data_IF_784002821310
#
_entry.id   IF_784002821310
#
_cell.length_a   1.000
_cell.length_b   1.000
_cell.length_c   1.000
_cell.angle_alpha   90.00
_cell.angle_beta   90.00
_cell.angle_gamma   90.00
#
_symmetry.space_group_name_H-M   'P 1'
#
loop_
_entity.id
_entity.type
_entity.pdbx_description
1 polymer ?
#
# COMPACT_ATOMS: atom_id res chain seq x y z
N UNK A 1 -7.96 -18.81 -18.14
CA UNK A 1 -8.82 -18.03 -17.60
C UNK A 1 -8.71 -18.32 -15.71
N UNK A 2 -8.33 -17.01 -15.38
CA UNK A 2 -8.06 -16.35 -13.81
C UNK A 2 -8.94 -17.00 -12.87
N UNK A 3 -8.78 -17.27 -11.83
CA UNK A 3 -10.29 -17.80 -10.88
C UNK A 3 -9.10 -17.00 -9.31
N UNK A 4 -8.25 -15.95 -9.45
CA UNK A 4 -7.66 -15.58 -8.26
C UNK A 4 -7.28 -14.10 -8.31
N UNK A 5 -7.33 -13.44 -7.88
CA UNK A 5 -6.47 -12.22 -8.45
C UNK A 5 -5.69 -12.37 -6.90
N UNK A 6 -4.47 -11.49 -7.00
CA UNK A 6 -3.75 -10.83 -6.63
C UNK A 6 -3.86 -9.46 -6.56
N UNK A 7 -4.05 -8.93 -5.69
CA UNK A 7 -4.02 -7.40 -5.68
C UNK A 7 -3.48 -6.07 -4.47
N UNK A 8 -2.93 -5.25 -4.85
CA UNK A 8 -2.39 -4.16 -4.10
C UNK A 8 -3.26 -3.34 -3.38
N UNK A 9 -2.77 -2.79 -2.36
CA UNK A 9 -3.62 -1.62 -1.35
C UNK A 9 -3.62 -0.41 -1.70
N UNK A 10 -2.61 0.14 -1.66
CA UNK A 10 -2.25 2.01 -1.55
C UNK A 10 -1.78 2.10 -3.06
N UNK A 11 -2.55 2.97 -2.92
CA UNK A 11 -2.24 3.68 -4.82
C UNK A 11 -3.16 3.04 -5.94
N UNK A 12 -3.89 1.67 -5.10
CA UNK A 12 -4.21 0.63 -6.38
C UNK A 12 -5.67 0.52 -5.66
N UNK A 13 -6.39 0.38 -4.43
CA UNK A 13 -7.88 0.58 -4.39
C UNK A 13 -7.96 1.65 -3.17
N UNK A 14 -6.98 1.81 -2.10
CA UNK A 14 -7.07 3.49 -1.64
C UNK A 14 -6.01 4.10 -1.91
N UNK A 15 -6.97 5.42 -1.88
CA UNK A 15 -6.25 6.88 -1.88
C UNK A 15 -5.45 6.89 -0.58
N UNK A 16 -4.00 6.34 -0.41
CA UNK A 16 -3.07 6.81 0.12
C UNK A 16 -2.71 7.96 0.67
N UNK A 17 -2.45 8.93 -0.33
CA UNK A 17 -1.94 10.48 -0.01
C UNK A 17 -2.79 10.39 0.13
N UNK A 18 -4.20 10.37 0.37
CA UNK A 18 -5.49 11.38 1.19
C UNK A 18 -5.18 11.15 2.66
N UNK A 19 -5.09 9.49 2.49
CA UNK A 19 -5.05 8.94 4.46
C UNK A 19 -3.74 9.55 5.13
N UNK A 20 -2.56 9.37 4.27
CA UNK A 20 -1.74 10.04 4.73
C UNK A 20 -1.47 11.28 5.13
N UNK A 21 -1.93 12.40 4.53
CA UNK A 21 -2.44 13.87 4.67
C UNK A 21 -3.21 13.85 5.93
N UNK A 22 -4.78 12.87 6.17
CA UNK A 22 -5.47 13.50 6.97
C UNK A 22 -4.78 12.90 8.10
N UNK A 23 -3.84 11.87 7.91
CA UNK A 23 -3.44 11.21 9.51
C UNK A 23 -2.60 11.93 10.23
N UNK A 24 -1.46 12.74 9.12
CA UNK A 24 -0.30 13.76 9.24
C UNK A 24 -0.97 14.97 9.99
N UNK A 25 -2.31 15.74 9.51
CA UNK A 25 -2.87 16.46 10.14
C UNK A 25 -3.12 16.43 11.44
N UNK A 26 -3.98 15.34 11.96
CA UNK A 26 -4.85 14.88 13.01
C UNK A 26 -3.87 14.56 14.07
N UNK A 27 -2.29 13.95 13.17
CA UNK A 27 -1.83 13.46 14.86
C UNK A 27 -0.63 15.01 15.24
N UNK A 28 -0.37 15.65 13.98
CA UNK A 28 0.36 17.38 14.54
C UNK A 28 -1.13 17.76 15.86
N UNK A 29 -2.51 18.13 15.27
CA UNK A 29 -3.74 18.27 16.32
C UNK A 29 -3.36 17.69 17.76
N UNK A 30 -3.11 16.02 17.47
CA UNK A 30 -3.42 15.53 18.98
C UNK A 30 -2.02 16.10 19.80
N UNK A 31 -1.03 16.87 19.16
CA UNK A 31 0.39 17.63 19.70
C UNK A 31 0.13 18.83 20.39
N UNK A 32 -0.79 19.19 19.79
CA UNK A 32 -1.61 21.09 19.79
C UNK A 32 -0.54 21.77 18.98
N UNK A 33 0.12 20.88 18.27
CA UNK A 33 0.61 21.86 16.71
C UNK A 33 0.49 23.06 16.62
N UNK A 34 -0.81 23.51 16.43
CA UNK A 34 -1.41 24.58 15.78
C UNK A 34 -1.84 25.44 16.63
N UNK A 35 -1.82 24.99 17.62
CA UNK A 35 -2.32 26.11 19.10
C UNK A 35 -0.84 26.53 19.52
N UNK A 36 0.50 25.86 19.81
CA UNK A 36 1.77 26.05 20.15
C UNK A 36 2.33 27.05 19.43
N UNK A 37 2.53 25.97 18.06
CA UNK A 37 4.21 26.43 17.15
C UNK A 37 3.44 26.75 15.55
N UNK A 38 2.80 26.42 15.14
CA UNK A 38 2.56 26.38 13.78
C UNK A 38 1.38 27.06 13.15
N UNK A 39 1.25 27.07 11.77
CA UNK A 39 0.20 27.17 10.93
C UNK A 39 0.16 26.22 9.78
N UNK A 40 -1.00 26.80 9.22
CA UNK A 40 -1.10 25.94 7.76
C UNK A 40 -0.06 26.06 6.90
N UNK A 41 0.66 27.25 6.61
CA UNK A 41 1.80 27.22 5.50
C UNK A 41 3.23 26.76 6.19
N UNK A 42 3.35 26.46 7.66
CA UNK A 42 4.40 25.70 8.05
C UNK A 42 3.77 24.41 7.79
N UNK A 43 2.91 24.03 8.23
CA UNK A 43 2.46 22.93 7.72
C UNK A 43 2.13 21.87 6.98
N UNK A 44 2.26 22.80 5.95
CA UNK A 44 2.38 22.33 3.90
C UNK A 44 3.93 22.10 3.82
N UNK A 45 5.03 22.92 4.40
CA UNK A 45 6.29 22.70 4.48
C UNK A 45 6.25 21.11 5.29
N UNK A 46 6.13 20.66 6.20
CA UNK A 46 6.52 19.76 6.85
C UNK A 46 6.00 18.52 6.33
N UNK A 47 4.28 18.58 5.44
CA UNK A 47 3.67 17.39 5.01
C UNK A 47 4.99 17.80 3.42
N UNK A 48 5.11 18.13 2.76
CA UNK A 48 6.50 17.75 1.72
C UNK A 48 7.78 17.23 2.18
N UNK A 49 7.95 17.65 3.18
CA UNK A 49 9.24 17.13 3.70
C UNK A 49 9.25 15.83 4.13
N UNK A 50 8.42 15.31 4.80
CA UNK A 50 7.71 14.16 4.71
C UNK A 50 7.63 13.44 3.51
N UNK A 51 6.96 13.46 2.92
CA UNK A 51 6.91 12.76 1.93
C UNK A 51 8.40 12.27 0.83
N UNK A 52 9.46 13.75 1.16
CA UNK A 52 10.43 13.00 0.57
C UNK A 52 11.21 12.32 1.39
N UNK A 53 11.41 12.46 2.40
CA UNK A 53 11.75 11.80 3.95
C UNK A 53 11.23 10.29 3.62
N UNK A 54 9.71 10.31 3.60
CA UNK A 54 9.27 8.91 3.55
C UNK A 54 9.39 7.91 2.39
N UNK A 55 9.43 8.46 1.39
CA UNK A 55 9.92 7.97 0.02
C UNK A 55 11.03 7.79 -0.20
N UNK A 56 12.32 8.42 0.58
CA UNK A 56 13.62 7.88 0.82
C UNK A 56 13.84 6.16 1.43
N UNK A 57 13.02 6.45 2.78
CA UNK A 57 13.26 5.61 3.48
C UNK A 57 12.64 3.89 3.04
N UNK A 58 11.67 4.19 2.57
CA UNK A 58 10.99 3.39 2.03
C UNK A 58 11.57 2.45 0.83
N UNK A 59 12.61 3.27 0.11
CA UNK A 59 13.49 2.98 -1.11
C UNK A 59 14.57 1.71 -0.33
N UNK A 60 15.00 2.54 0.79
CA UNK A 60 16.04 1.78 1.70
C UNK A 60 15.75 0.42 2.33
N UNK A 61 13.99 0.77 2.74
CA UNK A 61 13.72 -0.96 2.70
C UNK A 61 14.10 -1.49 1.84
N UNK A 62 12.98 -1.12 0.94
CA UNK A 62 13.02 -2.33 -0.42
C UNK A 62 14.58 -2.80 -0.68
N UNK A 63 15.27 -1.89 -0.58
CA UNK A 63 16.97 -2.37 -0.53
C UNK A 63 16.97 -3.02 0.66
N UNK A 64 16.73 -3.20 1.74
CA UNK A 64 17.05 -4.24 3.28
C UNK A 64 18.14 -3.43 3.64
N UNK A 65 18.13 -2.06 3.16
CA UNK A 65 19.29 -1.30 4.44
C UNK A 65 18.75 -0.77 5.54
N UNK A 66 17.81 -0.77 5.86
CA UNK A 66 16.76 -0.74 6.93
C UNK A 66 15.87 -1.82 7.09
N UNK A 67 15.33 -1.99 8.35
CA UNK A 67 14.25 -2.87 8.78
C UNK A 67 12.95 -2.16 8.97
N UNK A 68 11.65 -3.07 9.12
CA UNK A 68 9.97 -1.82 9.03
C UNK A 68 10.29 -1.29 10.29
N UNK A 69 10.38 -1.71 10.97
CA UNK A 69 10.90 -0.95 12.67
C UNK A 69 11.60 0.31 12.62
N UNK A 70 12.68 0.32 11.87
CA UNK A 70 13.34 1.35 12.01
C UNK A 70 12.86 2.82 11.52
N UNK A 71 12.25 2.13 9.84
CA UNK A 71 11.46 3.31 8.90
C UNK A 71 10.34 3.85 9.76
N UNK A 72 9.46 2.93 10.75
CA UNK A 72 8.43 3.90 11.65
C UNK A 72 8.88 4.82 12.64
N UNK A 73 10.09 4.72 13.01
CA UNK A 73 10.84 5.90 13.73
C UNK A 73 11.22 6.43 13.08
N UNK A 74 12.54 6.54 12.03
CA UNK A 74 13.54 7.74 11.48
C UNK A 74 12.32 8.39 10.89
N UNK A 75 11.86 7.86 9.95
CA UNK A 75 11.07 9.29 9.37
C UNK A 75 10.55 10.52 10.05
N UNK A 76 9.92 10.14 11.53
CA UNK A 76 9.49 11.24 12.13
C UNK A 76 11.28 11.97 12.51
N UNK A 77 12.23 10.80 13.68
CA UNK A 77 13.56 11.49 13.22
C UNK A 77 13.68 12.29 12.62
N UNK A 78 14.08 12.14 11.35
CA UNK A 78 14.50 13.02 10.03
C UNK A 78 13.78 14.41 9.97
N UNK A 79 12.50 13.98 9.86
CA UNK A 79 11.50 15.36 9.68
C UNK A 79 11.11 15.71 10.93
N UNK A 80 11.68 15.42 12.32
CA UNK A 80 11.89 16.47 13.65
C UNK A 80 12.85 17.59 13.21
N UNK A 81 14.17 16.78 12.93
CA UNK A 81 15.37 17.42 12.92
C UNK A 81 15.71 18.54 11.83
N UNK A 82 14.54 18.47 10.72
CA UNK A 82 14.50 19.04 9.29
C UNK A 82 13.81 20.48 9.98
N UNK A 83 12.99 19.69 10.71
CA UNK A 83 11.38 21.40 10.81
C UNK A 83 12.00 21.67 12.44
N UNK A 84 13.33 21.10 12.92
CA UNK A 84 13.46 21.91 14.56
C UNK A 84 12.08 22.00 15.54
N UNK A 85 11.50 20.43 15.54
CA UNK A 85 10.10 20.55 16.18
C UNK A 85 10.78 19.20 17.20
N UNK A 86 10.00 19.35 18.45
CA UNK A 86 10.37 19.26 19.61
C UNK A 86 9.55 17.76 20.37
N UNK A 87 9.22 16.85 19.42
CA UNK A 87 7.86 15.74 19.73
C UNK A 87 8.90 14.68 20.13
N UNK A 88 8.52 13.80 21.11
CA UNK A 88 8.54 12.71 21.38
C UNK A 88 8.35 11.81 19.84
N UNK A 89 9.48 11.51 19.21
CA UNK A 89 9.35 10.45 17.83
C UNK A 89 8.75 9.22 18.29
N UNK A 90 8.71 8.71 18.84
CA UNK A 90 8.37 7.16 18.80
C UNK A 90 6.75 7.13 19.56
N UNK A 91 6.31 8.47 20.70
CA UNK A 91 4.97 8.50 20.81
C UNK A 91 4.26 9.13 19.36
N UNK A 92 4.72 9.96 19.17
CA UNK A 92 4.19 10.59 17.77
C UNK A 92 4.04 9.21 16.67
N UNK A 93 5.15 9.25 16.32
CA UNK A 93 5.41 7.81 15.33
C UNK A 93 3.64 6.47 15.36
N UNK A 94 3.72 6.24 16.61
CA UNK A 94 2.42 5.13 17.28
C UNK A 94 1.33 6.06 17.20
N UNK A 95 1.30 7.28 17.16
CA UNK A 95 0.02 8.32 17.36
C UNK A 95 -0.53 8.31 15.77
N UNK A 96 0.53 8.39 15.26
CA UNK A 96 0.66 8.31 13.38
C UNK A 96 0.20 7.65 13.08
N UNK A 97 0.18 6.42 13.39
CA UNK A 97 0.33 5.00 13.07
C UNK A 97 -1.38 4.36 13.04
N UNK A 98 -1.46 5.04 14.67
CA UNK A 98 -3.12 4.72 14.93
C UNK A 98 -3.82 5.95 14.07
N UNK A 99 -3.82 6.82 13.78
CA UNK A 99 -4.77 7.77 12.91
C UNK A 99 -4.31 7.50 11.35
N UNK A 100 -3.36 7.16 10.68
CA UNK A 100 -3.12 6.95 9.49
C UNK A 100 -4.09 4.78 9.50
N UNK A 101 -4.62 4.44 10.76
CA UNK A 101 -5.27 3.47 10.17
C UNK A 101 -6.70 3.29 10.54
N UNK A 102 -7.24 4.77 10.41
CA UNK A 102 -8.64 5.21 10.35
C UNK A 102 -8.89 5.57 9.39
N UNK A 103 -7.49 5.72 7.86
CA UNK A 103 -8.07 6.12 6.84
C UNK A 103 -8.36 5.21 5.95
N UNK A 104 -9.67 5.15 5.50
CA UNK A 104 -10.35 3.88 4.78
C UNK A 104 -10.83 4.57 3.27
N UNK A 105 -9.72 5.60 3.26
CA UNK A 105 -10.43 6.27 1.71
C UNK A 105 -10.25 5.15 0.19
N UNK A 106 -11.04 5.23 -0.21
CA UNK A 106 -10.81 4.87 -1.91
C UNK A 106 -11.20 5.64 -2.89
N UNK A 107 -10.11 4.88 -3.69
CA UNK A 107 -9.97 5.33 -5.29
C UNK A 107 -11.46 5.54 -6.00
N UNK A 108 -11.55 6.36 -6.93
CA UNK A 108 -13.30 6.79 -7.42
C UNK A 108 -12.66 5.18 -8.14
N UNK A 109 -13.81 4.48 -8.26
CA UNK A 109 -14.31 3.09 -9.06
C UNK A 109 -13.94 2.31 -8.11
N UNK A 110 -12.73 1.84 -7.23
CA UNK A 110 -12.46 0.66 -6.69
C UNK A 110 -13.18 0.18 -6.09
N UNK A 111 -14.39 -0.05 -5.55
CA UNK A 111 -15.68 -0.26 -4.83
C UNK A 111 -16.18 -1.40 -5.88
N UNK A 112 -16.78 -0.70 -7.05
CA UNK A 112 -16.90 -1.31 -7.84
C UNK A 112 -16.33 -2.22 -8.89
N UNK A 113 -15.01 -1.95 -8.73
CA UNK A 113 -13.92 -3.57 -9.50
C UNK A 113 -14.09 -3.83 -8.49
N UNK A 114 -14.10 -3.97 -7.17
CA UNK A 114 -14.04 -4.82 -5.86
C UNK A 114 -15.46 -6.34 -6.18
N UNK A 115 -16.15 -5.31 -6.27
CA UNK A 115 -17.94 -6.03 -6.68
C UNK A 115 -17.84 -6.82 -7.71
N UNK A 116 -17.61 -6.19 -8.87
CA UNK A 116 -17.32 -6.67 -10.33
C UNK A 116 -16.12 -7.68 -10.32
N UNK A 117 -15.14 -8.01 -9.65
CA UNK A 117 -13.93 -9.11 -9.47
C UNK A 117 -14.50 -10.49 -8.86
N UNK A 118 -15.17 -9.77 -7.48
CA UNK A 118 -15.97 -11.06 -6.85
C UNK A 118 -17.04 -11.67 -7.19
N UNK A 119 -17.75 -11.75 -8.01
CA UNK A 119 -18.28 -11.90 -8.64
C UNK A 119 -18.35 -13.62 -9.44
N UNK A 120 -16.84 -13.54 -9.80
CA UNK A 120 -15.96 -14.32 -10.83
C UNK A 120 -14.76 -14.54 -10.26
N UNK A 121 -14.32 -13.93 -9.32
CA UNK A 121 -12.83 -14.52 -8.70
C UNK A 121 -12.91 -14.43 -7.46
N UNK A 122 -11.92 -15.02 -6.87
CA UNK A 122 -11.41 -14.92 -5.66
C UNK A 122 -10.31 -14.01 -5.17
N UNK A 123 -10.37 -13.18 -4.45
CA UNK A 123 -9.80 -11.73 -4.31
C UNK A 123 -8.65 -11.74 -2.58
N UNK A 124 -7.71 -11.62 -2.92
CA UNK A 124 -6.52 -11.41 -1.94
C UNK A 124 -5.62 -10.32 -2.13
N UNK A 125 -5.28 -9.39 -1.14
CA UNK A 125 -5.20 -8.19 -0.89
C UNK A 125 -3.52 -8.66 -0.24
N UNK A 126 -2.51 -8.56 -0.97
CA UNK A 126 -0.85 -8.75 -0.82
C UNK A 126 -0.03 -6.91 -1.04
N UNK A 127 -0.14 -6.54 0.50
CA UNK A 127 0.37 -5.40 0.61
C UNK A 127 1.78 -5.60 1.60
N UNK A 128 2.98 -4.40 1.27
CA UNK A 128 4.20 -3.98 1.39
C UNK A 128 3.91 -3.25 3.21
N UNK A 129 2.70 -2.47 3.15
CA UNK A 129 1.83 -1.83 4.20
C UNK A 129 1.61 -2.40 5.87
N UNK A 130 2.49 -1.42 6.43
CA UNK A 130 2.50 -2.00 7.82
C UNK A 130 1.34 -2.75 8.72
N UNK A 131 1.73 -3.44 8.88
CA UNK A 131 -0.18 -4.82 9.28
C UNK A 131 -0.99 -3.91 10.52
N UNK A 132 -0.58 -2.74 11.13
CA UNK A 132 -1.68 -2.13 12.66
C UNK A 132 -1.69 -1.35 11.55
N UNK A 133 -1.60 -1.15 10.62
CA UNK A 133 -2.39 -0.13 9.50
C UNK A 133 -3.33 -0.63 8.82
N UNK A 134 -2.52 -1.57 7.78
CA UNK A 134 -3.52 -1.78 6.77
C UNK A 134 -4.77 -2.96 7.05
N UNK A 135 -4.86 -3.59 8.24
CA UNK A 135 -5.58 -4.78 8.62
C UNK A 135 -7.13 -3.95 8.86
N UNK A 136 -6.70 -2.65 9.84
CA UNK A 136 -7.98 -1.53 10.02
C UNK A 136 -8.36 -1.01 8.96
N UNK A 137 -7.67 -0.90 8.29
CA UNK A 137 -7.84 0.46 7.21
C UNK A 137 -9.15 -0.55 6.24
N UNK A 138 -8.17 -1.96 6.12
CA UNK A 138 -9.11 -2.57 4.85
C UNK A 138 -10.02 -3.29 5.72
N UNK A 139 -10.23 -3.65 6.66
CA UNK A 139 -11.55 -4.08 7.33
C UNK A 139 -12.58 -2.95 7.69
N UNK A 140 -12.23 -1.97 7.64
CA UNK A 140 -13.60 -0.99 7.82
C UNK A 140 -13.28 -0.01 6.64
N UNK A 141 -13.05 -0.86 5.53
CA UNK A 141 -13.80 -0.39 4.48
C UNK A 141 -14.63 -1.23 3.52
N UNK A 142 -15.68 -0.45 2.76
CA UNK A 142 -16.87 -1.23 1.83
C UNK A 142 -16.17 -2.32 1.08
N UNK A 143 -14.92 -2.09 0.68
CA UNK A 143 -14.34 -3.46 0.16
C UNK A 143 -14.18 -4.76 0.61
N UNK A 144 -14.10 -4.43 1.92
CA UNK A 144 -13.56 -5.59 3.26
C UNK A 144 -14.65 -6.91 2.96
N UNK A 145 -15.84 -6.77 2.27
CA UNK A 145 -16.33 -8.03 1.92
C UNK A 145 -16.43 -8.87 0.63
N UNK A 146 -15.59 -8.12 0.08
CA UNK A 146 -14.94 -8.69 -1.19
C UNK A 146 -14.06 -9.69 -1.17
N UNK A 147 -13.25 -9.37 -0.17
CA UNK A 147 -11.16 -9.45 0.25
C UNK A 147 -11.64 -10.98 1.04
N UNK A 148 -10.93 -11.82 0.48
CA UNK A 148 -11.20 -13.19 1.24
C UNK A 148 -10.40 -13.30 1.79
N UNK A 149 -8.60 -12.67 1.85
CA UNK A 149 -7.70 -12.44 2.83
C UNK A 149 -6.76 -11.21 2.70
N UNK A 150 -6.39 -11.05 3.37
CA UNK A 150 -5.98 -10.08 3.38
C UNK A 150 -3.86 -10.40 4.23
N UNK A 151 -2.82 -10.09 3.13
CA UNK A 151 -1.50 -10.55 3.24
C UNK A 151 -0.62 -9.36 3.51
N UNK A 152 0.17 -9.17 4.65
CA UNK A 152 1.31 -7.76 5.22
C UNK A 152 2.20 -8.40 4.92
N UNK A 153 3.42 -7.80 4.67
CA UNK A 153 4.75 -8.34 4.29
C UNK A 153 5.04 -8.42 5.66
N UNK A 154 4.64 -8.20 6.57
CA UNK A 154 4.79 -8.63 8.27
C UNK A 154 4.39 -10.24 8.31
N UNK A 155 3.85 -10.75 7.33
CA UNK A 155 3.31 -12.34 7.88
C UNK A 155 4.44 -13.18 7.27
N UNK A 156 5.04 -12.68 6.20
CA UNK A 156 6.47 -13.43 5.79
C UNK A 156 7.66 -12.87 6.51
N UNK A 157 7.52 -11.90 7.18
CA UNK A 157 9.06 -11.11 7.29
C UNK A 157 9.78 -10.82 5.80
N UNK A 158 9.18 -10.65 4.73
CA UNK A 158 9.95 -10.20 3.49
C UNK A 158 8.50 -9.50 2.65
N UNK A 159 8.54 -8.53 1.83
CA UNK A 159 8.04 -7.81 1.15
C UNK A 159 7.99 -7.71 -0.57
N UNK A 160 7.08 -6.98 -0.73
CA UNK A 160 7.19 -7.51 -2.49
C UNK A 160 8.45 -6.68 -3.03
N UNK A 161 9.21 -7.26 -3.96
CA UNK A 161 8.91 -8.34 -5.37
C UNK A 161 9.17 -9.16 -4.70
N UNK A 162 9.67 -10.09 -3.61
CA UNK A 162 9.83 -11.28 -2.83
C UNK A 162 8.83 -12.43 -3.31
N UNK A 163 9.21 -13.83 -3.84
CA UNK A 163 8.75 -14.42 -4.05
C UNK A 163 7.36 -15.14 -2.99
N UNK A 164 8.59 -15.58 -2.02
CA UNK A 164 7.81 -15.68 -0.30
C UNK A 164 6.83 -15.28 0.01
N UNK A 165 5.95 -14.00 -0.11
CA UNK A 165 5.17 -13.32 0.16
C UNK A 165 3.55 -14.16 -0.55
N UNK A 166 3.99 -13.86 -2.04
CA UNK A 166 3.05 -14.49 -3.16
C UNK A 166 3.24 -15.72 -2.93
N UNK A 167 3.86 -16.94 -2.44
CA UNK A 167 3.64 -18.34 -2.18
C UNK A 167 2.70 -18.31 -1.02
N UNK A 168 2.99 -17.64 0.20
CA UNK A 168 2.51 -17.53 1.01
C UNK A 168 0.87 -17.22 1.04
N UNK A 169 0.82 -16.14 0.16
CA UNK A 169 -1.07 -15.78 -0.59
C UNK A 169 -1.44 -16.80 -1.19
N UNK A 170 -0.71 -17.67 -1.76
CA UNK A 170 -1.06 -18.95 -2.53
C UNK A 170 -1.39 -19.89 -1.94
N UNK A 171 -0.45 -20.04 -1.10
CA UNK A 171 -0.52 -21.47 0.27
C UNK A 171 -2.46 -21.23 1.04
N UNK A 172 -2.56 -19.52 1.09
CA UNK A 172 -3.63 -19.18 2.18
C UNK A 172 -4.85 -19.72 1.20
N UNK A 173 -4.83 -19.65 -0.36
CA UNK A 173 -5.73 -19.45 -0.96
C UNK A 173 -6.04 -21.11 -1.48
N UNK A 174 -5.11 -21.90 -1.46
CA UNK A 174 -4.96 -23.17 -1.65
C UNK A 174 -5.87 -23.93 -0.48
N UNK A 175 -5.80 -23.43 0.83
CA UNK A 175 -6.34 -24.54 1.75
C UNK A 175 -8.18 -24.28 1.66
N UNK A 176 -8.62 -23.08 0.57
CA UNK A 176 -9.93 -23.59 0.39
C UNK A 176 -10.31 -24.74 -0.66
N UNK A 177 -9.52 -24.23 -2.33
CA UNK A 177 -10.09 -24.40 -3.01
C UNK A 177 -7.87 -24.55 -4.00
N UNK A 178 -7.93 -25.13 -5.16
CA UNK A 178 -6.71 -25.16 -5.67
C UNK A 178 -7.08 -24.40 -6.53
N UNK A 179 -5.81 -23.58 -6.97
CA UNK A 179 -5.24 -22.34 -7.88
C UNK A 179 -4.26 -22.81 -8.29
N UNK A 180 -3.63 -22.60 -9.35
CA UNK A 180 -1.99 -22.79 -10.15
C UNK A 180 -1.81 -21.40 -10.79
N UNK A 181 -0.47 -21.34 -10.81
CA UNK A 181 -0.21 -19.78 -11.19
C UNK A 181 -0.69 -19.36 -12.06
N UNK A 182 -0.66 -20.35 -13.12
CA UNK A 182 -1.85 -20.24 -14.80
C UNK A 182 -3.03 -19.25 -14.38
N UNK A 183 -3.50 -19.32 -12.91
CA UNK A 183 -4.63 -19.17 -12.58
C UNK A 183 -4.80 -17.73 -12.44
N UNK A 184 -3.70 -17.24 -12.11
CA UNK A 184 -3.29 -16.04 -11.23
C UNK A 184 -3.13 -14.87 -11.73
N UNK A 185 -3.45 -13.59 -11.38
CA UNK A 185 -2.83 -12.23 -11.93
C UNK A 185 -3.06 -11.77 -10.92
N UNK A 186 -1.80 -10.72 -10.59
CA UNK A 186 -0.88 -9.64 -9.83
C UNK A 186 -1.57 -8.53 -10.31
N UNK A 187 -2.56 -7.58 -9.60
CA UNK A 187 -2.78 -6.27 -9.95
C UNK A 187 -2.45 -5.32 -9.23
N UNK A 188 -1.67 -4.58 -9.35
CA UNK A 188 -1.04 -3.27 -8.88
C UNK A 188 -0.52 -2.37 -9.12
N UNK A 189 -0.44 -0.79 -8.69
CA UNK A 189 0.67 0.32 -9.25
C UNK A 189 2.54 0.82 -9.26
N UNK A 190 2.91 -0.41 -8.47
CA UNK A 190 4.05 -0.35 -8.41
C UNK A 190 5.14 -1.59 -9.02
N UNK A 191 6.03 -1.04 -10.12
CA UNK A 191 6.01 -1.60 -11.18
C UNK A 191 7.44 -2.24 -10.37
N UNK A 192 8.22 -1.88 -9.18
CA UNK A 192 8.75 -2.78 -8.76
C UNK A 192 8.55 -3.75 -7.56
N UNK A 193 7.75 -3.08 -7.33
CA UNK A 193 7.06 -4.43 -6.32
C UNK A 193 6.08 -5.20 -6.97
N UNK A 194 4.91 -4.62 -7.38
CA UNK A 194 3.87 -5.55 -8.06
C UNK A 194 4.06 -6.41 -9.17
N UNK A 195 4.29 -5.57 -10.39
CA UNK A 195 4.80 -6.35 -11.81
C UNK A 195 6.55 -7.22 -11.17
N UNK A 196 7.04 -6.89 -11.08
CA UNK A 196 8.21 -7.48 -10.84
C UNK A 196 8.49 -9.07 -9.59
N UNK A 197 7.58 -8.63 -8.26
CA UNK A 197 6.69 -9.87 -8.33
C UNK A 197 5.71 -10.54 -8.57
N UNK A 198 5.24 -10.40 -9.03
CA UNK A 198 4.28 -11.10 -9.97
C UNK A 198 5.27 -11.90 -11.39
N UNK A 199 6.27 -11.56 -11.78
CA UNK A 199 6.71 -11.94 -13.04
C UNK A 199 8.18 -12.93 -12.12
N UNK A 200 8.21 -12.66 -11.09
CA UNK A 200 9.59 -12.82 -10.45
C UNK A 200 8.57 -14.47 -9.78
N UNK A 201 7.38 -14.42 -9.59
CA UNK A 201 6.63 -15.34 -9.56
C UNK A 201 6.15 -16.34 -10.32
N UNK A 202 5.90 -15.82 -11.34
CA UNK A 202 5.60 -16.60 -12.81
C UNK A 202 3.82 -16.62 -12.34
N UNK A 203 3.55 -15.80 -12.20
CA UNK A 203 2.25 -15.19 -13.04
C UNK A 203 2.07 -14.24 -13.66
N UNK A 204 0.71 -13.99 -14.46
CA UNK A 204 0.22 -12.90 -14.76
C UNK A 204 0.47 -11.65 -14.33
N UNK A 205 0.72 -10.30 -15.23
CA UNK A 205 0.15 -9.14 -14.49
C UNK A 205 -0.36 -7.99 -14.34
N UNK A 206 -0.83 -7.18 -14.16
CA UNK A 206 -1.70 -5.98 -14.80
C UNK A 206 -1.13 -4.89 -13.66
N UNK A 207 -0.43 -4.05 -14.83
CA UNK A 207 0.36 -2.54 -14.14
C UNK A 207 -1.12 -1.76 -14.26
N UNK A 208 -1.46 -1.40 -13.27
CA UNK A 208 -2.66 0.16 -12.99
C UNK A 208 -1.70 1.43 -12.66
N UNK A 209 -1.66 2.06 -14.09
CA UNK A 209 -1.10 3.56 -13.74
C UNK A 209 -2.27 4.39 -14.15
N UNK A 210 -3.14 5.08 -13.11
CA UNK A 210 -4.19 6.18 -12.97
C UNK A 210 -3.39 6.97 -12.69
N UNK A 211 -2.07 7.20 -12.52
CA UNK A 211 -0.97 8.73 -12.18
C UNK A 211 -0.35 9.40 -13.34
N UNK A 212 -0.25 8.23 -14.34
CA UNK A 212 0.74 8.40 -15.59
C UNK A 212 2.21 8.48 -15.02
N UNK A 213 2.29 7.52 -14.17
CA UNK A 213 3.76 7.33 -13.97
C UNK A 213 4.26 6.75 -15.27
N UNK A 214 5.45 7.26 -15.08
CA UNK A 214 6.90 6.89 -16.32
C UNK A 214 6.77 5.02 -16.25
N UNK A 215 6.89 4.80 -17.38
CA UNK A 215 7.52 3.36 -17.43
C UNK A 215 9.01 2.70 -17.57
N UNK A 216 8.88 2.00 -16.45
CA UNK A 216 10.23 1.41 -16.54
C UNK A 216 9.84 0.06 -18.26
N UNK A 217 10.83 0.47 -18.65
CA UNK A 217 11.12 -0.72 -19.62
C UNK A 217 11.27 -1.60 -19.34
N UNK A 218 12.37 -2.12 -18.50
CA UNK A 218 12.94 -3.01 -18.62
C UNK A 218 11.83 -4.01 -17.49
N UNK A 219 10.76 -3.71 -17.02
CA UNK A 219 9.26 -4.73 -16.47
C UNK A 219 8.66 -4.49 -16.92
N UNK A 220 8.36 -5.44 -17.83
CA UNK A 220 6.92 -5.71 -19.36
C UNK A 220 5.79 -6.06 -18.08
N UNK A 221 4.55 -5.62 -17.64
CA UNK A 221 3.52 -6.32 -17.19
C UNK A 221 3.35 -6.91 -18.36
N UNK A 222 1.91 -7.68 -18.22
CA UNK A 222 1.54 -8.57 -19.37
C UNK A 222 0.19 -7.39 -19.76
N UNK A 223 -0.05 -6.92 -18.75
CA UNK A 223 -1.78 -5.56 -19.23
C UNK A 223 -1.02 -4.20 -18.42
N UNK A 224 -1.21 -3.45 -19.13
CA UNK A 224 -0.77 -1.88 -18.38
C UNK A 224 -2.38 -0.91 -18.69
N UNK A 225 -2.96 -0.98 -17.41
CA UNK A 225 -4.02 0.01 -17.95
C UNK A 225 -4.19 1.41 -16.82
N UNK A 226 -4.96 2.42 -17.50
CA UNK A 226 -4.88 3.55 -16.75
C UNK A 226 -6.44 4.34 -16.43
N UNK A 227 -7.37 3.35 -16.50
CA UNK A 227 -8.33 3.23 -15.87
C UNK A 227 -8.75 2.07 -15.47
N UNK A 228 -9.89 1.75 -14.03
CA UNK A 228 -10.21 0.53 -13.85
C UNK A 228 -11.42 -0.35 -14.80
N UNK A 229 -12.07 0.71 -15.94
CA UNK A 229 -12.60 0.42 -16.71
C UNK A 229 -11.92 -0.70 -18.23
N UNK A 230 -10.61 -0.29 -18.08
CA UNK A 230 -10.00 -1.19 -18.90
C UNK A 230 -9.64 -2.34 -18.32
N UNK A 231 -9.65 -2.48 -16.77
CA UNK A 231 -9.54 -4.36 -16.43
C UNK A 231 -10.75 -5.31 -17.25
N UNK A 232 -12.14 -4.59 -17.30
CA UNK A 232 -13.22 -5.38 -17.49
C UNK A 232 -13.12 -5.86 -18.70
N UNK A 233 -11.96 -5.76 -19.90
CA UNK A 233 -11.91 -5.71 -21.16
C UNK A 233 -11.25 -7.31 -21.04
N UNK A 234 -10.47 -7.88 -19.89
CA UNK A 234 -9.24 -9.18 -19.86
C UNK A 234 -9.95 -9.84 -18.32
N UNK A 235 -10.61 -9.32 -17.74
CA UNK A 235 -11.27 -9.95 -16.58
C UNK A 235 -12.39 -10.64 -16.45
#
# INVERSE_FOLDING_TARGET
MYKLIFIDADDTLFDFRKAQGNAMKKTFEDFDYFEKEGNEEKFDKIKEDYKVINSKLWRELEKGQIKEDELRVLRFERLFEKNSLKYNTKIFSEKYSERLSEGSFLLEGAEELCKYSSEKYRMIIITNGIKKVQIPRIKNSKINKYIEKIVVSEDTRVSKPNIEIFQYALDLANKKNKVTKQEIIMIGNSQSADIQGGINFGIDTCWINLKNQQKNEDIKAKYTVKSYKELYNFL
#
